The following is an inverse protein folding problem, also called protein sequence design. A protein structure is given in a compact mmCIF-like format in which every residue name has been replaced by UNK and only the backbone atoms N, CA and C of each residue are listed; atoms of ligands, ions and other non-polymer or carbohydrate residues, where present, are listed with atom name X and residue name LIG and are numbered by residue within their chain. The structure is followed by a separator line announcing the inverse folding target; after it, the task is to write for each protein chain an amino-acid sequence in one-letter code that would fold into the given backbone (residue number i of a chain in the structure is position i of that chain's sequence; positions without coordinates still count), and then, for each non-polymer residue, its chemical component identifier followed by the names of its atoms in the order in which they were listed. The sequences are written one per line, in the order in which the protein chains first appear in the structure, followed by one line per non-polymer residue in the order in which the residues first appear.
data_IF_199211177990
#
_entry.id   IF_199211177990
#
_cell.length_a   1.000
_cell.length_b   1.000
_cell.length_c   1.000
_cell.angle_alpha   90.00
_cell.angle_beta   90.00
_cell.angle_gamma   90.00
#
_symmetry.space_group_name_H-M   'P 1'
#
loop_
_entity.id
_entity.type
_entity.pdbx_description
1 polymer ?
#
# COMPACT_ATOMS: atom_id res chain seq x y z
N UNK A 1 -2.11 -40.33 -2.13
CA UNK A 1 -2.35 -38.82 -1.18
C UNK A 1 -3.92 -38.97 -1.24
N UNK A 2 -4.80 -39.11 -0.06
CA UNK A 2 -6.02 -39.04 -0.10
C UNK A 2 -7.10 -37.60 -0.62
N UNK A 3 -8.00 -37.76 -0.71
CA UNK A 3 -8.71 -36.84 -1.36
C UNK A 3 -9.06 -36.31 0.02
N UNK A 4 -9.50 -36.82 0.87
CA UNK A 4 -9.53 -35.72 2.10
C UNK A 4 -8.45 -34.56 2.25
N UNK A 5 -7.48 -35.03 2.16
CA UNK A 5 -6.06 -33.58 2.27
C UNK A 5 -6.29 -32.73 1.65
N UNK A 6 -6.32 -32.54 0.15
CA UNK A 6 -7.00 -32.15 -0.89
C UNK A 6 -7.91 -30.33 -0.12
N UNK A 7 -8.86 -31.42 0.07
CA UNK A 7 -9.72 -30.77 0.74
C UNK A 7 -9.97 -29.52 1.81
N UNK A 8 -8.84 -30.32 2.91
CA UNK A 8 -8.94 -29.58 3.81
C UNK A 8 -7.57 -28.15 3.31
N UNK A 9 -6.57 -28.29 2.54
CA UNK A 9 -5.81 -28.01 2.56
C UNK A 9 -6.52 -26.23 1.27
N UNK A 10 -7.27 -26.75 0.61
CA UNK A 10 -8.24 -25.78 -0.02
C UNK A 10 -9.33 -24.97 0.46
N UNK A 11 -9.95 -25.49 1.69
CA UNK A 11 -10.70 -25.08 2.51
C UNK A 11 -10.29 -23.90 3.26
N UNK A 12 -8.93 -24.19 3.82
CA UNK A 12 -7.69 -23.62 4.84
C UNK A 12 -7.21 -22.31 3.90
N UNK A 13 -6.78 -22.31 2.48
CA UNK A 13 -6.56 -21.54 1.46
C UNK A 13 -7.62 -20.26 1.50
N UNK A 14 -9.06 -20.73 1.76
CA UNK A 14 -10.47 -19.99 0.89
C UNK A 14 -10.49 -19.32 2.28
N UNK A 15 -10.45 -19.55 3.83
CA UNK A 15 -10.61 -18.94 4.74
C UNK A 15 -10.07 -17.61 5.27
N UNK A 16 -9.11 -17.84 5.06
CA UNK A 16 -7.84 -16.76 5.50
C UNK A 16 -8.14 -15.54 4.21
N UNK A 17 -9.38 -15.55 3.12
CA UNK A 17 -9.04 -14.61 2.32
C UNK A 17 -10.27 -13.41 2.31
N UNK A 18 -11.47 -14.44 2.89
CA UNK A 18 -12.72 -14.08 2.91
C UNK A 18 -12.57 -12.78 4.16
N UNK A 19 -11.68 -12.98 5.31
CA UNK A 19 -11.76 -12.37 6.36
C UNK A 19 -10.85 -10.88 5.74
N UNK A 20 -10.24 -11.55 4.89
CA UNK A 20 -9.39 -9.84 4.58
C UNK A 20 -10.33 -8.89 3.87
N UNK A 21 -10.85 -9.99 2.77
CA UNK A 21 -12.09 -9.29 2.01
C UNK A 21 -13.39 -8.44 2.53
N UNK A 22 -13.67 -9.12 3.52
CA UNK A 22 -15.08 -8.57 4.43
C UNK A 22 -14.80 -7.72 5.26
N UNK A 23 -13.19 -7.44 5.49
CA UNK A 23 -12.70 -6.39 6.71
C UNK A 23 -13.17 -5.23 6.23
N UNK A 24 -12.99 -4.40 7.04
CA UNK A 24 -13.50 -2.68 6.99
C UNK A 24 -12.62 -2.17 6.32
N UNK A 25 -12.91 -1.15 5.09
CA UNK A 25 -12.05 -0.78 4.32
C UNK A 25 -13.11 0.61 2.94
N UNK A 26 -12.44 0.70 2.07
CA UNK A 26 -12.55 1.53 1.36
C UNK A 26 -11.64 1.15 -0.42
N UNK A 27 -12.46 1.98 -1.56
CA UNK A 27 -11.98 1.95 -2.28
C UNK A 27 -11.08 2.90 -2.70
N UNK A 28 -10.19 2.88 -3.13
CA UNK A 28 -9.34 4.31 -3.98
C UNK A 28 -9.33 3.99 -5.81
N UNK A 29 -9.34 5.00 -6.23
CA UNK A 29 -8.39 5.23 -7.47
C UNK A 29 -7.53 6.57 -7.93
N UNK A 30 -6.48 6.02 -8.20
CA UNK A 30 -5.31 7.35 -8.55
C UNK A 30 -4.85 7.20 -10.08
N UNK A 31 -5.80 7.93 -11.12
CA UNK A 31 -5.16 7.58 -12.02
C UNK A 31 -6.43 6.11 -12.56
N UNK A 32 -5.52 5.69 -13.83
CA UNK A 32 -6.45 4.61 -14.07
C UNK A 32 -6.30 3.41 -13.26
N UNK A 33 -5.32 2.87 -12.09
CA UNK A 33 -4.80 2.22 -11.03
C UNK A 33 -6.33 2.39 -9.99
N UNK A 34 -6.77 1.53 -9.87
CA UNK A 34 -8.03 0.92 -8.52
C UNK A 34 -7.22 0.16 -7.84
N UNK A 35 -7.73 0.29 -6.46
CA UNK A 35 -7.52 -0.52 -5.67
C UNK A 35 -8.23 -0.76 -4.34
N UNK A 36 -8.48 -1.52 -2.97
CA UNK A 36 -9.16 -1.89 -2.33
C UNK A 36 -8.00 -1.65 -0.59
N UNK A 37 -8.85 -1.05 -0.13
CA UNK A 37 -7.79 -0.80 1.47
C UNK A 37 -8.78 -1.43 2.41
N UNK A 38 -7.91 -2.11 2.72
CA UNK A 38 -8.33 -3.38 4.10
C UNK A 38 -7.68 -2.96 5.74
N UNK A 39 -8.81 -2.53 6.59
CA UNK A 39 -8.09 -2.33 7.83
C UNK A 39 -8.13 -3.72 8.51
N UNK A 40 -7.32 -4.41 8.39
CA UNK A 40 -6.84 -5.68 9.76
C UNK A 40 -6.10 -5.80 10.79
N UNK A 41 -5.88 -6.78 11.31
CA UNK A 41 -4.58 -6.91 12.28
C UNK A 41 -3.48 -7.46 11.18
N UNK A 42 -2.42 -7.51 11.35
CA UNK A 42 -0.92 -7.67 11.07
C UNK A 42 -0.56 -9.13 10.65
N UNK A 43 -1.42 -10.00 11.39
CA UNK A 43 -1.43 -11.31 11.18
C UNK A 43 -1.89 -11.86 10.41
N UNK A 44 -2.80 -10.55 9.96
CA UNK A 44 -3.94 -11.49 8.78
C UNK A 44 -3.01 -10.67 7.09
N UNK A 45 -1.79 -10.24 7.25
CA UNK A 45 -1.41 -9.52 6.20
C UNK A 45 -1.23 -10.86 5.13
N UNK A 46 -1.17 -12.31 5.39
CA UNK A 46 -1.01 -13.89 4.86
C UNK A 46 0.19 -13.65 4.53
N UNK A 47 0.66 -13.10 3.21
CA UNK A 47 1.70 -13.32 1.86
C UNK A 47 3.05 -12.42 2.87
N UNK A 48 2.77 -11.22 3.38
CA UNK A 48 3.27 -10.11 4.18
C UNK A 48 3.80 -10.94 5.52
N UNK A 49 4.78 -10.39 5.85
CA UNK A 49 5.41 -10.49 7.28
C UNK A 49 4.39 -9.50 8.41
N UNK A 50 4.20 -10.61 9.69
CA UNK A 50 3.95 -9.60 10.72
C UNK A 50 3.84 -8.46 11.39
N UNK A 51 5.42 -8.34 10.67
CA UNK A 51 5.94 -7.27 11.69
C UNK A 51 5.83 -5.51 10.80
N UNK A 52 5.31 -5.91 9.31
CA UNK A 52 5.19 -4.82 8.95
C UNK A 52 3.86 -3.84 9.56
N UNK A 53 3.50 -2.79 9.20
CA UNK A 53 2.06 -2.24 9.58
C UNK A 53 1.31 -1.99 8.22
N UNK A 54 1.85 -1.81 7.08
CA UNK A 54 1.15 -2.17 6.15
C UNK A 54 1.63 -3.27 5.06
N UNK A 55 0.95 -3.93 3.99
CA UNK A 55 1.40 -4.11 2.99
C UNK A 55 0.59 -4.08 2.09
N UNK A 56 0.72 -4.42 0.42
CA UNK A 56 0.04 -4.00 -0.85
C UNK A 56 -0.02 -5.04 -1.47
N UNK A 57 -0.93 -6.23 -2.14
CA UNK A 57 -0.73 -7.31 -2.74
C UNK A 57 -1.41 -6.62 -4.46
N UNK A 58 -0.48 -6.31 -5.57
CA UNK A 58 -0.51 -5.97 -6.55
C UNK A 58 -2.06 -7.43 -7.31
N UNK A 59 -2.87 -7.15 -8.05
CA UNK A 59 -3.45 -7.66 -8.54
C UNK A 59 -4.05 -7.47 -9.99
N UNK A 60 -3.78 -7.62 -11.03
CA UNK A 60 -3.60 -7.43 -12.24
C UNK A 60 -3.59 -5.94 -11.96
N UNK A 61 -4.39 -4.82 -12.79
CA UNK A 61 -4.17 -3.71 -13.03
C UNK A 61 -4.52 -2.77 -11.88
N UNK A 62 -4.73 -3.08 -10.88
CA UNK A 62 -5.37 -2.70 -9.09
C UNK A 62 -4.57 -3.29 -7.92
N UNK A 63 -4.89 -3.35 -6.91
CA UNK A 63 -4.18 -4.10 -5.86
C UNK A 63 -4.66 -3.99 -4.45
N UNK A 64 -4.69 -5.00 -3.86
CA UNK A 64 -5.62 -4.60 -1.87
C UNK A 64 -4.69 -4.01 -1.26
N UNK A 65 -4.52 -3.27 -0.63
CA UNK A 65 -3.34 -2.53 0.36
C UNK A 65 -4.88 -3.09 1.61
N UNK A 66 -3.78 -3.70 2.58
CA UNK A 66 -3.93 -3.75 3.77
C UNK A 66 -3.33 -3.31 5.23
N UNK A 67 -3.81 -2.36 5.64
CA UNK A 67 -3.39 -1.70 6.98
C UNK A 67 -3.37 -2.63 8.28
N UNK A 68 -2.63 -2.23 8.90
CA UNK A 68 -2.80 -2.46 10.53
C UNK A 68 -3.54 -1.73 11.27
N UNK A 69 -5.06 -2.39 11.38
CA UNK A 69 -6.24 -1.58 11.95
C UNK A 69 -6.03 -0.46 12.90
N UNK A 70 -5.12 -1.43 14.26
CA UNK A 70 -4.78 0.30 15.38
C UNK A 70 -3.72 1.05 15.02
N UNK A 71 -2.61 0.46 14.18
CA UNK A 71 -1.87 1.98 13.82
C UNK A 71 -2.07 2.59 13.01
N UNK A 72 -3.06 2.75 12.04
CA UNK A 72 -3.80 3.41 11.07
C UNK A 72 -4.79 4.63 11.67
N UNK A 73 -5.66 3.88 12.66
CA UNK A 73 -6.72 4.41 13.35
C UNK A 73 -6.21 5.37 14.34
N UNK A 74 -4.96 5.14 15.31
CA UNK A 74 -4.16 5.75 16.36
C UNK A 74 -3.55 6.30 15.70
N UNK A 75 -2.60 6.42 14.46
CA UNK A 75 -1.98 7.10 14.16
C UNK A 75 -2.37 8.71 13.87
N UNK A 76 -1.37 9.41 13.71
CA UNK A 76 -1.15 11.37 14.07
C UNK A 76 -1.72 11.19 11.97
N UNK A 77 -2.26 12.56 11.50
CA UNK A 77 -2.71 12.81 10.41
C UNK A 77 -1.68 12.41 9.58
N UNK A 78 -0.56 12.88 9.51
CA UNK A 78 0.86 12.54 9.01
C UNK A 78 1.23 10.86 8.53
N UNK A 79 0.88 10.14 9.86
CA UNK A 79 1.45 8.61 9.87
C UNK A 79 0.25 8.33 9.28
N UNK A 80 -0.87 7.85 9.12
CA UNK A 80 -1.75 7.95 8.39
C UNK A 80 -2.07 8.26 7.00
N UNK A 81 -1.16 9.63 6.58
CA UNK A 81 -1.00 9.90 5.31
C UNK A 81 -0.06 8.90 4.85
N UNK A 82 1.93 9.18 5.38
CA UNK A 82 2.48 8.37 4.98
C UNK A 82 2.14 7.25 4.94
N UNK A 83 1.63 6.33 5.53
CA UNK A 83 1.31 4.54 5.46
C UNK A 83 0.86 4.36 4.40
N UNK A 84 -0.53 4.92 3.88
CA UNK A 84 -1.23 4.59 2.89
C UNK A 84 -0.87 5.16 1.95
N UNK A 85 0.05 6.26 1.32
CA UNK A 85 0.41 6.83 0.25
C UNK A 85 1.57 5.84 0.02
N UNK A 86 2.27 5.33 0.96
CA UNK A 86 3.47 4.51 0.66
C UNK A 86 2.89 3.30 0.26
N UNK A 87 2.14 2.42 0.91
CA UNK A 87 1.27 1.53 0.17
C UNK A 87 0.35 1.57 -1.15
N UNK A 88 0.19 3.24 -1.65
CA UNK A 88 -0.51 2.87 -2.82
C UNK A 88 0.54 3.23 -3.35
N UNK A 89 2.08 3.42 -3.01
CA UNK A 89 2.72 3.70 -4.07
C UNK A 89 3.43 2.39 -4.46
N UNK A 90 3.65 1.28 -3.65
CA UNK A 90 3.60 -0.03 -4.13
C UNK A 90 3.02 -0.44 -4.99
N UNK A 91 1.56 -0.35 -4.81
CA UNK A 91 0.63 -0.32 -6.19
C UNK A 91 1.28 0.48 -7.21
N UNK A 92 1.28 1.39 -7.42
CA UNK A 92 1.63 2.32 -8.77
C UNK A 92 2.64 1.88 -9.46
N UNK A 93 3.76 1.37 -8.27
CA UNK A 93 4.89 0.82 -8.97
C UNK A 93 4.40 -0.15 -9.45
N UNK A 94 3.76 -1.26 -9.40
CA UNK A 94 3.33 -2.31 -9.92
C UNK A 94 2.63 -1.71 -11.47
N UNK A 95 1.53 -1.32 -11.44
CA UNK A 95 0.28 -1.36 -12.20
C UNK A 95 0.94 -0.01 -12.98
N UNK A 96 1.62 0.88 -12.84
CA UNK A 96 1.74 1.83 -13.47
C UNK A 96 3.57 1.87 -14.13
N UNK A 97 4.41 1.24 -13.16
CA UNK A 97 6.11 1.02 -13.77
C UNK A 97 6.23 -0.13 -14.21
N UNK A 98 5.18 -0.92 -13.86
CA UNK A 98 6.15 -2.39 -14.25
C UNK A 98 6.69 -2.88 -13.11
N UNK A 99 7.08 -2.44 -11.76
CA UNK A 99 8.34 -2.72 -10.81
C UNK A 99 9.50 -2.00 -11.67
N UNK A 100 9.42 -1.08 -12.06
CA UNK A 100 10.68 -0.31 -12.56
C UNK A 100 11.42 0.86 -11.65
N UNK A 101 10.31 1.22 -10.48
CA UNK A 101 10.82 1.63 -9.47
C UNK A 101 10.86 3.37 -9.81
N UNK A 102 10.55 3.79 -11.18
CA UNK A 102 10.98 4.73 -11.47
C UNK A 102 12.60 5.09 -11.62
N UNK A 103 12.71 4.27 -11.92
CA UNK A 103 14.74 4.65 -11.50
C UNK A 103 15.24 4.37 -10.39
N UNK A 104 14.32 4.42 -9.30
CA UNK A 104 15.24 4.36 -8.07
C UNK A 104 15.32 2.98 -7.85
N UNK A 105 16.54 3.07 -7.35
CA UNK A 105 17.47 2.32 -6.81
C UNK A 105 17.90 2.37 -5.61
N UNK A 106 19.40 2.57 -4.92
CA UNK A 106 19.79 2.82 -3.14
C UNK A 106 19.24 4.18 -2.98
N UNK A 107 19.07 5.12 -3.52
CA UNK A 107 18.81 6.13 -2.94
C UNK A 107 17.73 6.61 -2.01
N UNK A 108 17.13 5.16 -1.91
CA UNK A 108 15.77 5.56 -0.65
C UNK A 108 15.90 5.62 0.66
N UNK A 109 17.69 5.08 0.92
CA UNK A 109 18.22 5.10 2.06
C UNK A 109 18.43 6.58 2.55
N UNK A 110 18.12 7.87 1.93
CA UNK A 110 17.99 8.76 2.57
C UNK A 110 16.97 9.07 3.89
N UNK A 111 15.95 8.36 3.26
CA UNK A 111 14.66 8.37 4.23
C UNK A 111 15.07 7.27 5.38
N UNK A 112 16.28 6.42 5.40
CA UNK A 112 16.59 5.07 6.05
C UNK A 112 16.81 4.47 5.79
N UNK A 113 17.56 3.50 6.37
CA UNK A 113 17.92 2.03 5.96
C UNK A 113 17.04 1.24 5.35
N UNK A 114 15.27 1.36 6.24
CA UNK A 114 14.33 0.26 5.72
C UNK A 114 14.28 0.25 3.81
N UNK A 115 14.63 1.79 3.42
CA UNK A 115 14.10 1.99 2.25
C UNK A 115 15.25 1.98 1.30
N UNK A 116 16.08 1.28 1.59
CA UNK A 116 16.83 1.00 0.46
C UNK A 116 17.10 0.84 -0.54
N UNK A 117 16.61 -0.58 -0.59
CA UNK A 117 15.51 -1.74 -1.68
C UNK A 117 14.80 -0.50 -2.25
N UNK A 118 14.67 -0.85 -3.67
CA UNK A 118 14.45 0.38 -4.71
C UNK A 118 12.63 0.38 -4.66
N UNK A 119 12.14 -0.71 -4.34
CA UNK A 119 11.01 -0.79 -4.34
C UNK A 119 10.13 0.02 -2.92
N UNK A 120 11.06 0.28 -1.92
CA UNK A 120 10.72 0.59 -0.82
C UNK A 120 10.87 2.23 -1.13
N UNK A 121 12.58 2.27 -1.66
CA UNK A 121 12.75 3.57 -1.94
C UNK A 121 11.35 4.25 -2.96
N UNK A 122 11.12 3.86 -4.06
CA UNK A 122 10.29 4.55 -4.61
C UNK A 122 8.56 4.67 -3.82
N UNK A 123 8.19 3.76 -3.05
CA UNK A 123 6.67 3.68 -2.28
C UNK A 123 7.28 4.77 -1.26
N UNK A 124 8.26 5.18 -0.86
CA UNK A 124 8.21 6.48 0.15
C UNK A 124 8.52 7.35 -0.69
N UNK A 125 9.19 7.38 -1.88
CA UNK A 125 9.15 8.61 -2.34
C UNK A 125 7.97 9.54 -3.03
N UNK A 126 7.50 8.09 -3.42
CA UNK A 126 5.47 8.53 -3.69
C UNK A 126 5.18 9.09 -2.68
N UNK A 127 4.78 8.49 -1.36
CA UNK A 127 4.15 8.93 -0.02
C UNK A 127 4.84 10.50 0.33
N UNK A 128 6.01 10.64 0.13
CA UNK A 128 6.07 12.11 0.23
C UNK A 128 5.70 13.12 -0.70
N UNK A 129 6.33 12.78 -2.05
CA UNK A 129 5.52 13.61 -3.23
C UNK A 129 3.87 13.72 -3.01
N UNK A 130 3.21 12.92 -2.52
CA UNK A 130 1.75 12.91 -2.29
C UNK A 130 1.88 13.92 -1.05
N UNK A 131 2.62 13.90 -0.08
CA UNK A 131 2.39 14.80 1.00
C UNK A 131 2.68 16.34 0.23
N UNK A 132 3.62 16.49 -0.47
CA UNK A 132 4.03 17.97 -0.92
C UNK A 132 2.93 18.34 -1.33
N UNK A 133 2.15 17.56 -2.50
CA UNK A 133 0.93 18.09 -3.08
C UNK A 133 -0.09 18.34 -2.66
N UNK A 134 -0.45 17.07 -1.61
CA UNK A 134 -1.94 17.04 -0.77
C UNK A 134 -1.54 17.37 0.70
N UNK A 135 -0.63 17.46 1.30
CA UNK A 135 -0.50 17.47 2.74
C UNK A 135 -0.69 16.14 3.48
N UNK A 136 -1.76 16.36 4.69
CA UNK A 136 -2.11 15.30 4.98
C UNK A 136 -3.60 14.95 4.72
N UNK A 137 -4.12 15.41 3.83
CA UNK A 137 -5.44 15.30 2.94
C UNK A 137 -5.50 13.90 2.73
N UNK A 138 -6.42 12.72 2.96
CA UNK A 138 -6.65 11.57 2.77
C UNK A 138 -7.68 10.99 1.87
N UNK A 139 -8.59 12.18 1.76
CA UNK A 139 -9.83 12.56 0.82
C UNK A 139 -9.17 11.63 -0.80
N UNK A 140 -8.18 12.26 -1.61
CA UNK A 140 -7.54 11.56 -2.89
C UNK A 140 -7.44 10.54 -2.83
N UNK A 141 -7.17 9.65 -1.90
CA UNK A 141 -6.88 8.59 -1.76
C UNK A 141 -8.08 7.47 -1.06
N UNK A 142 -9.25 8.06 -1.00
CA UNK A 142 -10.52 7.79 -0.45
C UNK A 142 -10.69 7.48 0.89
N UNK A 143 -9.92 7.82 1.77
CA UNK A 143 -10.37 7.93 3.11
C UNK A 143 -10.83 9.36 3.68
N UNK A 144 -12.41 9.24 4.15
CA UNK A 144 -12.38 10.46 5.22
C UNK A 144 -12.44 11.39 3.80
N UNK A 145 -13.09 13.36 4.17
CA UNK A 145 -13.58 14.13 3.47
C UNK A 145 -12.33 14.93 3.61
N UNK A 146 -12.38 15.77 2.19
CA UNK A 146 -11.42 16.67 2.16
C UNK A 146 -11.32 17.06 0.56
N UNK A 147 -10.56 18.32 -0.11
CA UNK A 147 -10.70 19.07 -1.00
C UNK A 147 -9.85 18.03 -2.22
N UNK A 148 -10.20 18.39 -3.27
CA UNK A 148 -10.05 17.55 -4.60
C UNK A 148 -8.06 17.82 -4.37
N UNK A 149 -7.26 17.15 -4.40
CA UNK A 149 -5.39 17.17 -5.06
C UNK A 149 -5.42 16.33 -5.65
N UNK A 150 -4.36 16.92 -6.77
CA UNK A 150 -3.83 16.22 -7.97
C UNK A 150 -2.55 15.20 -7.09
N UNK A 151 -3.01 14.15 -7.57
CA UNK A 151 -2.16 13.04 -7.33
C UNK A 151 -0.59 13.28 -7.85
N UNK A 152 0.67 13.07 -7.59
CA UNK A 152 2.11 13.03 -8.57
C UNK A 152 1.77 11.65 -9.09
N UNK A 153 2.38 11.83 -10.48
CA UNK A 153 2.57 11.21 -11.50
C UNK A 153 3.78 10.33 -11.21
N UNK A 154 3.32 9.09 -10.81
CA UNK A 154 4.40 7.63 -10.29
C UNK A 154 5.77 7.81 -11.58
N UNK A 155 5.89 8.54 -12.70
CA UNK A 155 7.02 8.32 -13.50
C UNK A 155 7.81 9.40 -13.49
N UNK A 156 7.47 10.51 -12.42
CA UNK A 156 7.98 11.74 -12.38
C UNK A 156 8.65 11.36 -10.84
N UNK A 157 8.11 10.60 -9.88
CA UNK A 157 8.63 10.73 -8.44
C UNK A 157 9.98 10.25 -8.55
N UNK A 158 10.53 11.42 -7.57
CA UNK A 158 12.81 11.05 -7.47
C UNK A 158 12.58 11.26 -5.88
N UNK A 159 13.82 10.51 -5.79
CA UNK A 159 14.02 10.81 -3.98
C UNK A 159 13.82 12.27 -4.05
N UNK A 160 13.56 13.04 -2.97
CA UNK A 160 13.79 14.12 -2.49
C UNK A 160 14.64 14.30 -1.22
N UNK A 161 15.72 15.12 -1.20
CA UNK A 161 16.47 15.74 -0.03
C UNK A 161 15.32 16.13 1.47
N UNK A 162 15.44 15.77 2.24
CA UNK A 162 14.97 16.36 3.23
C UNK A 162 15.10 17.66 3.38
#
# INVERSE_FOLDING_TARGET
MSRALLLTLAALLSACSRRVLSAEGWSFRAGDTAGEVRLVSRQEFGVCSPKLVGCTIPVGHGCLVMLDRDYFLKGTPRQRTLLLAHEVGHCLDASVLEYGHGGIGAQGAVYGEYYRPAVEGFAESYARAYIAACGDNLAPLGYGSGPACVLPDPRTVRVSLP
#
